data_IF_902163915912
#
_entry.id   IF_902163915912
#
_cell.length_a   1.000
_cell.length_b   1.000
_cell.length_c   1.000
_cell.angle_alpha   90.00
_cell.angle_beta   90.00
_cell.angle_gamma   90.00
#
_symmetry.space_group_name_H-M   'P 1'
#
loop_
_entity.id
_entity.type
_entity.pdbx_description
1 polymer ?
#
# COMPACT_ATOMS: atom_id res chain seq x y z
N UNK A 1 52.56 61.35 24.69
CA UNK A 1 51.07 61.65 23.50
C UNK A 1 51.48 60.60 22.65
N UNK A 2 51.52 59.25 23.05
CA UNK A 2 51.92 58.50 22.11
C UNK A 2 51.85 56.69 22.50
N UNK A 3 51.01 57.00 23.99
CA UNK A 3 50.29 55.63 24.62
C UNK A 3 48.92 55.93 24.79
N UNK A 4 48.36 57.07 24.57
CA UNK A 4 46.83 56.96 24.39
C UNK A 4 46.39 56.62 22.86
N UNK A 5 47.05 56.88 22.24
CA UNK A 5 46.38 56.96 20.49
C UNK A 5 46.52 55.53 20.20
N UNK A 6 47.34 54.20 20.92
CA UNK A 6 48.11 53.24 20.75
C UNK A 6 46.93 52.34 21.17
N UNK A 7 46.41 52.94 22.52
CA UNK A 7 45.48 52.11 23.35
C UNK A 7 44.11 52.35 22.90
N UNK A 8 43.60 53.35 22.47
CA UNK A 8 42.47 53.76 22.00
C UNK A 8 42.56 53.24 20.44
N UNK A 9 43.57 52.83 19.52
CA UNK A 9 43.42 52.04 18.55
C UNK A 9 43.18 50.45 18.56
N UNK A 10 43.64 49.88 19.93
CA UNK A 10 43.77 48.55 20.11
C UNK A 10 42.23 48.64 20.99
N UNK A 11 41.69 49.72 21.11
CA UNK A 11 40.42 49.39 21.97
C UNK A 11 39.13 48.98 20.73
N UNK A 12 39.26 50.09 19.30
CA UNK A 12 38.80 49.95 18.59
C UNK A 12 38.46 48.96 17.51
N UNK A 13 40.18 48.70 17.53
CA UNK A 13 40.26 46.95 16.78
C UNK A 13 39.33 46.12 17.61
N UNK A 14 39.63 45.78 18.70
CA UNK A 14 38.62 44.82 19.43
C UNK A 14 37.40 44.59 19.92
N UNK A 15 37.16 45.98 19.31
CA UNK A 15 35.22 46.45 19.23
C UNK A 15 34.83 46.32 18.08
N UNK A 16 35.75 46.27 16.68
CA UNK A 16 35.24 45.79 15.12
C UNK A 16 35.29 44.16 15.52
N UNK A 17 36.05 43.72 16.07
CA UNK A 17 36.77 42.19 15.95
C UNK A 17 35.19 41.48 16.52
N UNK A 18 34.77 42.36 17.90
CA UNK A 18 33.94 41.99 18.59
C UNK A 18 32.61 41.62 17.85
N UNK A 19 32.37 43.07 17.16
CA UNK A 19 30.67 43.16 16.17
C UNK A 19 30.95 42.24 14.73
N UNK A 20 32.00 42.24 14.51
CA UNK A 20 32.36 40.80 13.64
C UNK A 20 32.04 39.58 14.06
N UNK A 21 32.57 39.33 15.08
CA UNK A 21 32.20 38.09 15.80
C UNK A 21 30.50 37.66 16.13
N UNK A 22 29.78 38.66 16.76
CA UNK A 22 28.84 39.02 16.69
C UNK A 22 27.63 38.69 15.63
N UNK A 23 28.17 39.65 14.30
CA UNK A 23 27.11 39.30 12.79
C UNK A 23 27.59 37.91 12.36
N UNK A 24 28.54 37.55 12.29
CA UNK A 24 29.00 35.92 12.43
C UNK A 24 28.71 34.61 12.87
N UNK A 25 27.81 35.20 14.53
CA UNK A 25 26.62 34.31 14.96
C UNK A 25 25.73 34.13 15.06
N UNK A 26 25.28 35.37 14.47
CA UNK A 26 23.93 36.18 14.17
C UNK A 26 23.34 35.67 12.97
N UNK A 27 24.65 35.52 11.53
CA UNK A 27 24.65 34.97 10.41
C UNK A 27 24.22 33.15 10.29
N UNK A 28 25.44 32.30 11.57
CA UNK A 28 25.38 31.04 11.85
C UNK A 28 23.98 30.76 12.52
N UNK A 29 23.30 31.50 12.97
CA UNK A 29 21.75 31.48 13.58
C UNK A 29 20.71 30.85 12.64
N UNK A 30 21.10 32.32 12.31
CA UNK A 30 19.98 32.21 10.91
C UNK A 30 19.76 31.12 10.12
N UNK A 31 21.04 30.49 9.15
CA UNK A 31 21.50 29.60 8.35
C UNK A 31 21.09 28.29 9.55
N UNK A 32 21.41 28.01 10.90
CA UNK A 32 20.89 27.01 11.19
C UNK A 32 19.09 26.94 11.37
N UNK A 33 18.48 27.81 11.37
CA UNK A 33 16.91 28.12 11.92
C UNK A 33 16.40 27.50 10.44
N UNK A 34 17.10 28.50 9.04
CA UNK A 34 16.32 28.42 7.98
C UNK A 34 16.77 26.66 7.29
N UNK A 35 17.92 26.08 7.79
CA UNK A 35 17.86 24.39 7.96
C UNK A 35 16.68 23.71 8.45
N UNK A 36 16.35 24.08 9.66
CA UNK A 36 15.46 23.03 10.62
C UNK A 36 14.49 23.89 9.72
N UNK A 37 13.56 24.72 9.51
CA UNK A 37 12.35 24.97 8.73
C UNK A 37 12.11 23.95 7.43
N UNK A 38 13.74 24.14 6.68
CA UNK A 38 13.68 23.21 5.40
C UNK A 38 13.63 21.43 5.56
N UNK A 39 14.27 21.05 7.02
CA UNK A 39 13.74 19.99 7.63
C UNK A 39 12.36 19.30 7.38
N UNK A 40 11.90 20.72 8.45
CA UNK A 40 10.53 20.36 8.85
C UNK A 40 9.13 20.44 7.99
N UNK A 41 9.40 20.91 6.47
CA UNK A 41 8.71 21.35 5.65
C UNK A 41 9.05 20.06 4.75
N UNK A 42 9.87 19.11 4.64
CA UNK A 42 10.74 17.61 3.79
C UNK A 42 9.50 17.02 4.21
N UNK A 43 9.69 16.87 6.04
CA UNK A 43 9.16 15.92 6.47
C UNK A 43 7.42 15.85 6.24
N UNK A 44 6.68 17.16 6.29
CA UNK A 44 5.46 17.59 6.30
C UNK A 44 5.16 16.98 4.84
N UNK A 45 6.09 17.41 3.80
CA UNK A 45 6.02 17.24 2.44
C UNK A 45 5.51 15.18 2.03
N UNK A 46 6.86 14.65 3.12
CA UNK A 46 6.63 13.31 2.84
C UNK A 46 5.48 12.70 3.98
N UNK A 47 4.97 12.99 4.84
CA UNK A 47 3.73 12.80 5.41
C UNK A 47 2.71 12.77 4.60
N UNK A 48 2.25 13.93 4.03
CA UNK A 48 1.18 14.60 2.81
C UNK A 48 1.14 13.74 1.33
N UNK A 49 2.81 13.22 1.24
CA UNK A 49 3.02 12.54 0.09
C UNK A 49 2.25 10.51 0.59
N UNK A 50 2.34 10.08 1.72
CA UNK A 50 2.16 9.00 2.51
C UNK A 50 0.49 9.10 2.90
N UNK A 51 0.49 10.24 3.40
CA UNK A 51 -1.58 9.99 3.56
C UNK A 51 -2.04 9.61 1.77
N UNK A 52 -1.38 10.62 0.99
CA UNK A 52 -2.50 10.77 -0.41
C UNK A 52 -1.83 9.24 -0.73
N UNK A 53 -1.38 8.35 -0.58
CA UNK A 53 -0.76 7.15 -0.84
C UNK A 53 -1.85 5.87 -0.49
N UNK A 54 -2.04 6.44 0.85
CA UNK A 54 -3.01 5.46 1.96
C UNK A 54 -4.64 5.52 1.69
N UNK A 55 -5.12 7.10 1.07
CA UNK A 55 -5.83 7.51 0.24
C UNK A 55 -6.06 6.58 -0.83
N UNK A 56 -5.25 6.52 -1.78
CA UNK A 56 -5.51 6.23 -2.82
C UNK A 56 -5.52 4.88 -3.00
N UNK A 57 -5.16 3.81 -2.19
CA UNK A 57 -5.14 2.46 -1.76
C UNK A 57 -6.69 2.38 -0.96
N UNK A 58 -7.00 2.53 -0.06
CA UNK A 58 -8.39 2.43 0.14
C UNK A 58 -9.46 2.92 -0.56
N UNK A 59 -9.11 3.38 -2.05
CA UNK A 59 -10.26 3.33 -2.75
C UNK A 59 -10.37 2.87 -3.84
N UNK A 60 -8.96 2.18 -3.63
CA UNK A 60 -8.82 1.06 -5.33
C UNK A 60 -9.44 -0.52 -4.25
N UNK A 61 -9.42 -0.39 -3.06
CA UNK A 61 -9.70 -1.85 -2.10
C UNK A 61 -11.42 -1.55 -2.61
N UNK A 62 -11.75 -0.44 -2.13
CA UNK A 62 -13.28 -0.05 -2.36
C UNK A 62 -14.01 -0.44 -3.65
N UNK A 63 -13.30 0.00 -4.56
CA UNK A 63 -13.44 -0.28 -5.96
C UNK A 63 -13.27 -1.73 -6.13
N UNK A 64 -12.47 -2.69 -5.87
CA UNK A 64 -12.43 -3.76 -5.71
C UNK A 64 -13.22 -5.01 -5.43
N UNK A 65 -14.05 -4.23 -3.89
CA UNK A 65 -14.73 -5.36 -3.44
C UNK A 65 -16.39 -5.11 -4.17
N UNK A 66 -16.26 -3.59 -4.86
CA UNK A 66 -17.39 -3.38 -5.95
C UNK A 66 -17.14 -4.62 -6.89
N UNK A 67 -16.38 -3.93 -7.68
CA UNK A 67 -15.63 -5.26 -8.98
C UNK A 67 -16.04 -6.87 -8.48
N UNK A 68 -15.79 -7.29 -7.29
CA UNK A 68 -16.50 -8.85 -6.31
C UNK A 68 -17.69 -8.48 -6.96
N UNK A 69 -18.32 -7.92 -6.16
CA UNK A 69 -19.58 -7.75 -5.90
C UNK A 69 -20.68 -8.23 -7.09
N UNK A 70 -20.39 -7.19 -8.43
CA UNK A 70 -20.61 -7.27 -9.42
C UNK A 70 -20.25 -8.19 -10.17
N UNK A 71 -19.08 -8.78 -10.04
CA UNK A 71 -18.64 -10.46 -10.15
C UNK A 71 -19.92 -11.51 -9.95
N UNK A 72 -20.10 -11.21 -8.67
CA UNK A 72 -21.00 -12.23 -8.15
C UNK A 72 -22.59 -12.14 -8.90
N UNK A 73 -22.76 -10.75 -8.99
CA UNK A 73 -24.12 -10.23 -9.56
C UNK A 73 -24.48 -10.93 -11.13
N UNK A 74 -22.80 -10.88 -12.10
CA UNK A 74 -23.00 -11.45 -13.11
C UNK A 74 -22.96 -12.91 -13.60
N UNK A 75 -22.22 -13.64 -12.18
CA UNK A 75 -22.72 -14.87 -12.31
C UNK A 75 -23.54 -15.56 -12.00
N UNK A 76 -24.60 -14.82 -11.40
CA UNK A 76 -25.86 -14.88 -10.61
C UNK A 76 -26.60 -15.07 -12.46
N UNK A 77 -26.43 -13.94 -13.14
CA UNK A 77 -27.26 -13.78 -14.31
C UNK A 77 -26.65 -14.74 -15.54
N UNK A 78 -26.17 -16.08 -15.19
CA UNK A 78 -25.41 -16.43 -16.30
C UNK A 78 -24.10 -15.81 -17.39
N UNK A 79 -23.92 -14.67 -16.67
CA UNK A 79 -22.78 -13.94 -17.56
C UNK A 79 -21.60 -13.99 -17.20
N UNK A 80 -21.08 -15.28 -17.97
CA UNK A 80 -19.58 -15.59 -17.12
C UNK A 80 -18.60 -14.97 -17.49
N UNK A 81 -18.34 -14.24 -18.85
CA UNK A 81 -16.96 -13.26 -19.06
C UNK A 81 -16.96 -12.29 -18.58
N UNK A 82 -18.37 -11.58 -18.43
CA UNK A 82 -18.77 -10.46 -17.57
C UNK A 82 -18.01 -10.38 -15.69
N UNK A 83 -18.54 -11.78 -15.46
CA UNK A 83 -18.23 -12.29 -14.30
C UNK A 83 -16.68 -12.19 -14.11
N UNK A 84 -15.86 -13.07 -14.75
CA UNK A 84 -14.42 -13.43 -14.91
C UNK A 84 -13.59 -12.23 -14.87
N UNK A 85 -14.06 -11.18 -15.70
CA UNK A 85 -13.02 -9.84 -15.94
C UNK A 85 -13.47 -9.32 -14.37
N UNK A 86 -15.12 -8.99 -13.74
CA UNK A 86 -14.78 -8.50 -12.34
C UNK A 86 -14.13 -9.40 -11.51
N UNK A 87 -13.87 -10.37 -11.24
CA UNK A 87 -13.20 -11.50 -10.32
C UNK A 87 -11.41 -11.40 -10.48
N UNK A 88 -10.86 -10.99 -11.96
CA UNK A 88 -9.74 -10.57 -12.26
C UNK A 88 -9.38 -9.38 -11.86
N UNK A 89 -10.42 -8.42 -12.18
CA UNK A 89 -9.93 -7.09 -11.62
C UNK A 89 -9.84 -6.69 -10.42
N UNK A 90 -11.05 -7.27 -9.48
CA UNK A 90 -10.37 -7.62 -7.75
C UNK A 90 -9.59 -8.33 -7.32
N UNK A 91 -8.97 -9.63 -8.24
CA UNK A 91 -8.14 -10.50 -7.65
C UNK A 91 -6.80 -9.24 -7.72
N UNK A 92 -6.30 -8.64 -8.68
CA UNK A 92 -4.94 -7.90 -8.97
C UNK A 92 -4.82 -6.85 -7.56
N UNK A 93 -6.22 -6.37 -7.51
CA UNK A 93 -6.04 -5.38 -6.19
C UNK A 93 -5.80 -6.21 -4.86
N UNK A 94 -6.61 -7.17 -4.81
CA UNK A 94 -6.29 -7.67 -3.38
C UNK A 94 -4.74 -8.48 -3.17
N UNK A 95 -4.44 -8.46 -4.57
CA UNK A 95 -2.82 -9.31 -4.40
C UNK A 95 -2.11 -8.27 -3.94
N UNK A 96 -2.04 -6.87 -4.71
CA UNK A 96 -1.50 -5.66 -4.48
C UNK A 96 -1.39 -5.34 -3.11
N UNK A 97 -2.72 -5.37 -2.34
CA UNK A 97 -2.98 -5.29 -1.03
C UNK A 97 -3.00 -6.11 -0.57
N UNK A 98 -2.10 -7.39 -0.57
CA UNK A 98 -1.51 -8.75 0.18
C UNK A 98 -3.37 -9.04 1.38
N UNK A 99 -4.31 -8.87 0.43
CA UNK A 99 -5.40 -9.09 1.51
C UNK A 99 -5.78 -10.78 1.16
N UNK A 100 -5.66 -11.63 1.72
CA UNK A 100 -5.37 -13.32 2.19
C UNK A 100 -6.77 -13.47 1.63
N UNK A 101 -7.93 -12.59 3.12
CA UNK A 101 -9.16 -13.55 2.53
C UNK A 101 -9.91 -12.96 1.37
N UNK A 102 -9.73 -11.94 1.27
CA UNK A 102 -10.75 -11.21 -0.30
C UNK A 102 -10.13 -12.02 -1.53
N UNK A 103 -8.63 -12.39 -0.89
CA UNK A 103 -8.25 -12.87 -2.24
C UNK A 103 -9.00 -14.67 -2.40
N UNK A 104 -8.63 -15.32 -0.76
CA UNK A 104 -9.62 -16.46 -1.23
C UNK A 104 -11.04 -16.43 -1.76
N UNK A 105 -11.69 -15.35 -1.18
CA UNK A 105 -12.97 -15.48 -1.82
C UNK A 105 -13.07 -15.10 -3.41
N UNK A 106 -12.03 -14.45 -4.02
CA UNK A 106 -12.21 -14.36 -4.99
C UNK A 106 -11.68 -15.56 -5.96
N UNK A 107 -10.23 -16.35 -5.68
CA UNK A 107 -10.41 -17.35 -5.99
C UNK A 107 -11.38 -18.19 -6.12
N UNK A 108 -12.03 -18.79 -5.18
CA UNK A 108 -13.48 -19.39 -5.00
C UNK A 108 -14.53 -19.04 -6.16
N UNK A 109 -14.66 -17.90 -6.29
CA UNK A 109 -15.67 -17.84 -7.11
C UNK A 109 -14.85 -17.98 -8.72
N UNK A 110 -13.88 -17.64 -9.06
CA UNK A 110 -13.39 -18.20 -9.61
C UNK A 110 -13.51 -19.60 -10.25
N UNK A 111 -13.01 -20.61 -9.53
CA UNK A 111 -12.99 -22.03 -9.36
C UNK A 111 -14.90 -22.41 -9.71
N UNK A 112 -15.82 -21.51 -9.10
CA UNK A 112 -16.99 -21.96 -9.18
C UNK A 112 -17.49 -21.68 -10.61
N UNK A 113 -16.79 -20.26 -11.10
CA UNK A 113 -16.72 -19.83 -12.79
C UNK A 113 -16.07 -20.81 -13.65
N UNK A 114 -15.20 -21.09 -13.28
CA UNK A 114 -14.38 -22.11 -14.37
C UNK A 114 -15.31 -23.85 -14.30
N UNK A 115 -15.45 -24.14 -12.89
CA UNK A 115 -16.32 -25.32 -12.97
C UNK A 115 -17.92 -25.46 -13.84
N UNK A 116 -18.51 -24.12 -13.78
CA UNK A 116 -19.77 -23.88 -14.68
C UNK A 116 -19.28 -24.20 -15.95
N UNK A 117 -17.94 -23.54 -16.43
CA UNK A 117 -17.93 -23.83 -17.79
C UNK A 117 -17.53 -25.65 -18.25
N UNK A 118 -17.01 -26.21 -17.32
CA UNK A 118 -16.52 -27.43 -17.45
C UNK A 118 -14.72 -27.20 -17.38
N UNK A 119 -14.32 -26.19 -17.10
CA UNK A 119 -12.79 -26.17 -17.47
C UNK A 119 -12.48 -26.43 -16.27
N UNK A 120 -12.24 -28.02 -15.85
CA UNK A 120 -12.19 -28.06 -14.68
C UNK A 120 -10.05 -28.37 -14.17
N UNK A 121 -9.08 -28.05 -14.79
CA UNK A 121 -8.13 -27.74 -14.54
C UNK A 121 -7.57 -26.06 -14.20
N UNK A 122 -8.78 -25.60 -14.99
CA UNK A 122 -8.60 -23.71 -14.18
C UNK A 122 -9.72 -24.05 -13.18
N UNK A 123 -10.73 -24.19 -12.68
CA UNK A 123 -11.36 -24.10 -11.81
C UNK A 123 -10.37 -25.37 -10.53
N UNK A 124 -9.63 -26.57 -10.28
CA UNK A 124 -8.54 -26.96 -9.99
C UNK A 124 -7.51 -26.09 -9.03
N UNK A 125 -7.00 -25.26 -9.90
CA UNK A 125 -6.06 -24.21 -9.68
C UNK A 125 -6.61 -23.20 -8.80
N UNK A 126 -7.95 -22.77 -8.97
CA UNK A 126 -8.55 -21.92 -8.38
C UNK A 126 -8.62 -22.24 -6.94
N UNK A 127 -9.50 -23.46 -6.77
CA UNK A 127 -9.64 -24.12 -5.42
C UNK A 127 -8.75 -24.00 -4.72
N UNK A 128 -7.11 -24.94 -5.44
CA UNK A 128 -6.09 -24.82 -4.43
C UNK A 128 -5.23 -23.49 -3.70
N UNK A 129 -5.56 -22.49 -4.82
CA UNK A 129 -5.18 -20.89 -4.02
C UNK A 129 -5.94 -20.67 -3.37
N UNK A 130 -7.44 -20.77 -3.12
CA UNK A 130 -8.49 -20.58 -1.81
C UNK A 130 -8.00 -21.51 -0.63
N UNK A 131 -7.74 -22.67 -0.82
CA UNK A 131 -7.49 -23.76 0.01
C UNK A 131 -6.11 -23.71 0.86
N UNK A 132 -5.40 -23.07 0.22
CA UNK A 132 -4.10 -22.28 0.59
C UNK A 132 -4.45 -21.05 1.61
N UNK A 133 -4.91 -19.99 0.45
CA UNK A 133 -5.45 -18.66 1.52
C UNK A 133 -6.46 -18.85 3.01
N UNK A 134 -7.22 -19.98 2.56
CA UNK A 134 -8.21 -20.13 3.98
C UNK A 134 -7.31 -21.26 5.17
N UNK A 135 -6.40 -21.79 5.13
CA UNK A 135 -5.52 -22.66 5.88
C UNK A 135 -4.78 -21.73 6.66
N UNK A 136 -4.28 -20.73 5.60
CA UNK A 136 -3.49 -19.36 6.17
C UNK A 136 -4.35 -18.71 7.47
N UNK A 137 -5.48 -18.60 7.00
CA UNK A 137 -6.49 -17.57 7.77
C UNK A 137 -6.93 -18.19 9.10
N UNK A 138 -6.60 -19.65 9.18
CA UNK A 138 -7.36 -20.67 10.08
C UNK A 138 -8.63 -21.13 9.93
N UNK A 139 -9.14 -20.94 8.75
CA UNK A 139 -10.50 -20.88 8.40
C UNK A 139 -10.88 -22.38 8.00
N UNK A 140 -11.04 -23.31 9.09
CA UNK A 140 -11.25 -24.69 9.02
C UNK A 140 -12.89 -25.05 8.01
N UNK A 141 -13.69 -24.29 8.48
CA UNK A 141 -14.87 -24.18 7.98
C UNK A 141 -14.86 -24.27 6.28
N UNK A 142 -14.28 -23.23 6.08
CA UNK A 142 -13.85 -22.27 4.15
C UNK A 142 -13.21 -23.67 3.61
N UNK A 143 -11.90 -23.79 4.33
CA UNK A 143 -11.22 -25.03 3.92
C UNK A 143 -11.66 -26.66 3.67
N UNK A 144 -12.62 -26.47 4.62
CA UNK A 144 -13.50 -27.57 4.34
C UNK A 144 -14.19 -27.94 2.94
N UNK A 145 -14.86 -26.95 3.22
CA UNK A 145 -15.76 -26.37 1.29
C UNK A 145 -15.52 -26.57 0.27
N UNK A 146 -14.18 -25.91 0.55
CA UNK A 146 -12.98 -25.74 -0.89
C UNK A 146 -12.57 -27.08 -1.29
N UNK A 147 -12.55 -28.15 0.00
CA UNK A 147 -11.89 -29.60 -0.06
C UNK A 147 -12.81 -30.38 -0.82
N UNK A 148 -14.42 -29.78 -0.76
CA UNK A 148 -15.48 -30.63 -1.00
C UNK A 148 -15.65 -30.76 -2.91
N UNK A 149 -15.28 -29.19 -2.62
CA UNK A 149 -15.54 -28.68 -4.69
C UNK A 149 -14.17 -29.37 -5.45
N UNK A 150 -13.02 -29.98 -4.57
CA UNK A 150 -11.90 -30.18 -5.21
C UNK A 150 -11.84 -31.73 -5.36
N UNK A 151 -12.45 -32.35 -4.35
CA UNK A 151 -12.84 -33.87 -5.05
C UNK A 151 -14.05 -33.76 -5.76
N UNK A 152 -15.59 -32.99 -5.82
CA UNK A 152 -15.86 -33.47 -6.76
C UNK A 152 -15.27 -33.21 -7.97
N UNK A 153 -14.54 -31.74 -8.64
CA UNK A 153 -13.58 -31.93 -9.77
C UNK A 153 -13.23 -33.00 -9.97
N UNK A 154 -12.60 -33.54 -9.12
CA UNK A 154 -11.69 -34.52 -9.87
C UNK A 154 -12.79 -36.56 -10.28
N UNK A 155 -14.19 -36.38 -9.36
CA UNK A 155 -14.79 -37.35 -10.09
C UNK A 155 -15.46 -36.71 -11.15
N UNK A 156 -15.50 -35.22 -11.79
CA UNK A 156 -15.85 -35.57 -12.77
C UNK A 156 -14.95 -35.58 -13.70
N UNK A 157 -13.58 -35.54 -13.56
CA UNK A 157 -12.60 -35.41 -14.44
C UNK A 157 -11.83 -36.79 -14.48
N UNK A 158 -12.70 -37.87 -13.37
CA UNK A 158 -12.21 -39.55 -13.50
C UNK A 158 -13.21 -40.37 -14.27
N UNK A 159 -14.62 -39.76 -14.35
CA UNK A 159 -15.44 -40.23 -15.36
C UNK A 159 -15.63 -39.92 -17.08
#
# INVERSE_FOLDING_TARGET
MSNETAVERNETEEVEEIEEEEEEEEEEEEEEEEEVEEEEKKEIEEEEKKEKEIEKADDQAKAAQEAFAQGKQSLARGRYEEAQAHYEHALEVFEAADDEADRADVHEQLGILATLRADYDQAQAHYKQALSARQALEDDEGAKSIAQQLNLIRQLQGS
#
